data_IF_146643188543
#
_entry.id   IF_146643188543
#
_cell.length_a   1.000
_cell.length_b   1.000
_cell.length_c   1.000
_cell.angle_alpha   90.00
_cell.angle_beta   90.00
_cell.angle_gamma   90.00
#
_symmetry.space_group_name_H-M   'P 1'
#
loop_
_entity.id
_entity.type
_entity.pdbx_description
1 polymer ?
#
# COMPACT_ATOMS: atom_id res chain seq x y z
N UNK A 1 16.74 -10.45 16.12
CA UNK A 1 15.82 -9.82 15.30
C UNK A 1 14.57 -10.18 16.91
N UNK A 2 14.23 -8.09 16.58
CA UNK A 2 13.80 -7.86 17.55
C UNK A 2 11.84 -8.93 17.80
N UNK A 3 11.28 -8.85 18.27
CA UNK A 3 9.81 -9.51 18.03
C UNK A 3 9.03 -8.10 19.24
N UNK A 4 8.20 -7.93 18.80
CA UNK A 4 7.17 -7.08 19.06
C UNK A 4 5.87 -7.63 19.95
N UNK A 5 5.41 -7.35 21.42
CA UNK A 5 4.20 -8.10 20.74
C UNK A 5 3.11 -7.42 20.63
N UNK A 6 1.59 -7.89 20.35
CA UNK A 6 0.76 -7.40 19.79
C UNK A 6 0.15 -6.14 20.37
N UNK A 7 0.23 -5.80 21.61
CA UNK A 7 0.21 -4.56 22.25
C UNK A 7 1.56 -3.45 21.86
N UNK A 8 2.70 -3.73 22.17
CA UNK A 8 3.34 -3.22 21.68
C UNK A 8 3.27 -2.33 20.34
N UNK A 9 3.10 -3.34 19.36
CA UNK A 9 2.70 -3.23 18.10
C UNK A 9 1.33 -2.46 17.83
N UNK A 10 0.34 -2.59 18.66
CA UNK A 10 -0.65 -1.57 18.94
C UNK A 10 -0.08 -0.36 19.25
N UNK A 11 0.68 0.04 20.51
CA UNK A 11 0.84 1.09 20.61
C UNK A 11 1.59 1.99 19.77
N UNK A 12 2.83 1.27 19.17
CA UNK A 12 3.89 1.54 18.36
C UNK A 12 3.27 2.10 16.94
N UNK A 13 1.98 1.48 16.16
CA UNK A 13 1.90 1.71 14.90
C UNK A 13 0.29 1.96 14.87
N UNK A 14 -0.12 2.61 16.12
CA UNK A 14 -1.77 3.29 15.65
C UNK A 14 -2.67 1.87 15.27
N UNK A 15 -2.12 0.85 15.50
CA UNK A 15 -3.14 -0.25 14.72
C UNK A 15 -4.06 -0.87 15.85
N UNK A 16 -5.26 -1.07 15.58
CA UNK A 16 -6.30 -2.09 16.77
C UNK A 16 -5.63 -3.27 16.66
N UNK A 17 -5.54 -4.23 18.28
CA UNK A 17 -5.32 -5.56 18.58
C UNK A 17 -5.88 -6.89 17.55
N UNK A 18 -7.46 -6.42 17.30
CA UNK A 18 -8.06 -7.09 16.42
C UNK A 18 -7.80 -6.96 14.77
N UNK A 19 -7.07 -5.87 14.07
CA UNK A 19 -6.74 -5.66 12.98
C UNK A 19 -5.25 -6.15 12.60
N UNK A 20 -4.51 -6.47 13.73
CA UNK A 20 -2.96 -7.12 13.96
C UNK A 20 -3.52 -8.60 13.83
N UNK A 21 -4.11 -9.09 14.19
CA UNK A 21 -4.41 -10.59 14.53
C UNK A 21 -5.04 -10.87 12.99
N UNK A 22 -6.12 -10.16 12.69
CA UNK A 22 -6.66 -10.29 11.39
C UNK A 22 -5.46 -10.07 10.00
N UNK A 23 -4.48 -9.61 9.91
CA UNK A 23 -3.57 -9.54 9.04
C UNK A 23 -2.48 -10.67 9.33
N UNK A 24 -2.12 -11.17 10.48
CA UNK A 24 -1.35 -12.40 10.96
C UNK A 24 -2.27 -13.22 10.60
N UNK A 25 -3.66 -13.54 10.64
CA UNK A 25 -4.07 -14.57 9.71
C UNK A 25 -4.16 -14.47 8.54
N UNK A 26 -4.41 -13.32 7.85
CA UNK A 26 -4.21 -13.53 6.29
C UNK A 26 -2.79 -13.46 5.72
N UNK A 27 -1.73 -14.03 6.23
CA UNK A 27 -0.35 -13.86 6.04
C UNK A 27 0.61 -12.65 5.54
N UNK A 28 -0.64 -11.12 5.94
CA UNK A 28 -0.11 -10.04 5.57
C UNK A 28 0.71 -9.70 6.57
N UNK A 29 1.07 -10.45 7.66
CA UNK A 29 2.21 -9.68 8.73
C UNK A 29 3.07 -11.23 9.06
N UNK A 30 4.20 -10.73 8.91
CA UNK A 30 5.64 -12.00 9.65
C UNK A 30 5.42 -11.69 11.00
N UNK A 31 4.44 -12.90 11.55
CA UNK A 31 4.93 -12.99 13.31
C UNK A 31 4.42 -14.38 13.60
N UNK A 32 3.79 -14.64 15.06
CA UNK A 32 3.33 -15.41 15.27
C UNK A 32 2.08 -15.76 16.40
N UNK A 33 1.46 -15.99 15.66
CA UNK A 33 -0.39 -16.57 16.58
C UNK A 33 0.05 -17.24 17.62
N UNK A 34 -0.22 -17.52 18.88
CA UNK A 34 -0.17 -18.54 19.84
C UNK A 34 -1.69 -18.83 19.38
N UNK A 35 -2.32 -20.92 19.85
CA UNK A 35 -3.04 -21.39 19.87
C UNK A 35 -3.82 -21.19 20.75
N UNK A 36 -2.96 -20.67 22.11
CA UNK A 36 -3.65 -20.52 23.57
C UNK A 36 -4.33 -19.77 23.67
N UNK A 37 -5.23 -19.13 24.64
CA UNK A 37 -5.89 -17.82 24.94
C UNK A 37 -4.75 -17.01 25.68
N UNK A 38 -3.95 -17.30 26.74
CA UNK A 38 -2.69 -16.87 27.56
C UNK A 38 -1.39 -16.85 26.66
N UNK A 39 -1.30 -17.44 25.51
CA UNK A 39 -0.38 -17.52 24.90
C UNK A 39 0.24 -16.59 23.61
N UNK A 40 1.94 -16.22 24.17
CA UNK A 40 2.65 -14.98 23.69
C UNK A 40 1.99 -14.39 22.32
N UNK A 41 1.54 -14.03 21.53
CA UNK A 41 1.54 -13.97 20.40
C UNK A 41 2.26 -12.40 19.65
N UNK A 42 2.86 -12.17 18.83
CA UNK A 42 4.25 -11.49 18.60
C UNK A 42 4.30 -11.36 16.80
N UNK A 43 4.97 -10.44 17.15
CA UNK A 43 5.18 -9.71 14.99
C UNK A 43 6.64 -8.88 15.08
N UNK A 44 7.37 -9.12 13.89
CA UNK A 44 8.30 -8.71 13.53
C UNK A 44 7.94 -6.92 12.95
N UNK A 45 8.60 -6.10 13.77
CA UNK A 45 8.51 -4.79 13.07
C UNK A 45 8.70 -4.69 11.89
N UNK A 46 9.56 -5.25 10.99
CA UNK A 46 10.16 -4.95 10.18
C UNK A 46 9.01 -5.33 9.09
N UNK A 47 7.88 -6.21 9.53
CA UNK A 47 6.89 -6.67 8.72
C UNK A 47 5.91 -5.92 8.77
N UNK A 48 5.90 -5.05 10.28
CA UNK A 48 4.56 -3.94 10.23
C UNK A 48 5.23 -2.70 9.27
N UNK A 49 6.23 -2.59 9.51
CA UNK A 49 7.17 -1.29 8.61
C UNK A 49 7.37 -1.85 7.32
N UNK A 50 7.13 -2.89 6.52
CA UNK A 50 6.94 -3.44 5.24
C UNK A 50 5.24 -2.78 4.69
N UNK A 51 4.47 -3.43 5.61
CA UNK A 51 2.85 -3.45 5.99
C UNK A 51 2.96 -1.83 5.72
N UNK A 52 2.96 -0.91 6.46
CA UNK A 52 2.93 0.79 6.63
C UNK A 52 3.60 1.15 4.67
N UNK A 53 5.04 0.48 4.70
CA UNK A 53 5.85 1.58 3.38
C UNK A 53 4.51 0.62 2.23
N UNK A 54 4.42 -0.19 2.34
CA UNK A 54 4.22 -1.31 1.30
C UNK A 54 2.32 -1.16 0.89
N UNK A 55 1.34 -0.92 2.62
CA UNK A 55 0.69 -0.32 2.17
C UNK A 55 0.33 0.79 1.86
N UNK A 56 0.50 1.31 1.03
CA UNK A 56 -0.02 2.17 0.32
C UNK A 56 -0.53 1.27 -0.90
N UNK A 57 -1.62 -0.23 -0.64
CA UNK A 57 -2.56 -1.04 -1.12
C UNK A 57 -3.30 -1.71 0.24
N UNK A 58 -4.38 -0.94 -0.13
CA UNK A 58 -5.34 -1.98 0.58
C UNK A 58 -5.32 -3.57 0.07
N UNK A 59 -5.62 -4.31 0.86
CA UNK A 59 -5.68 -5.55 0.64
C UNK A 59 -6.71 -5.83 -0.26
N UNK A 60 -6.80 -6.13 -1.27
CA UNK A 60 -7.93 -6.90 -2.18
C UNK A 60 -7.93 -5.99 -3.56
N UNK A 61 -7.06 -4.84 -3.72
CA UNK A 61 -6.93 -4.13 -4.68
C UNK A 61 -5.40 -4.71 -5.24
N UNK A 62 -5.24 -5.29 -6.63
CA UNK A 62 -3.80 -5.37 -7.50
C UNK A 62 -3.13 -4.63 -7.52
N UNK A 63 -2.00 -4.81 -7.01
CA UNK A 63 -1.19 -4.48 -7.03
C UNK A 63 -0.44 -3.99 -8.42
N UNK A 64 -1.20 -2.53 -9.30
CA UNK A 64 -0.95 -2.94 -10.69
C UNK A 64 0.51 -2.91 -11.00
N UNK A 65 1.38 -3.38 -11.43
CA UNK A 65 2.81 -3.41 -11.46
C UNK A 65 3.17 -2.56 -12.52
N UNK A 66 4.28 -1.79 -12.03
CA UNK A 66 4.70 -0.11 -12.65
C UNK A 66 5.52 -0.93 -13.58
N UNK A 67 4.66 -0.49 -15.11
CA UNK A 67 5.85 -1.33 -16.19
C UNK A 67 5.83 0.04 -17.48
N UNK A 68 7.16 0.14 -17.71
CA UNK A 68 7.69 1.40 -17.86
C UNK A 68 7.19 2.84 -18.59
N UNK A 69 7.48 3.35 -17.09
CA UNK A 69 7.29 4.44 -16.44
C UNK A 69 5.55 4.89 -16.08
N UNK A 70 4.95 3.87 -16.41
CA UNK A 70 3.60 3.55 -16.03
C UNK A 70 3.24 3.01 -14.65
N UNK A 71 2.88 4.07 -13.62
CA UNK A 71 2.34 3.86 -12.36
C UNK A 71 1.51 4.04 -12.30
N UNK A 72 0.62 3.14 -10.75
CA UNK A 72 -1.06 3.67 -11.02
C UNK A 72 -1.32 5.09 -10.38
N UNK A 73 -2.43 5.68 -10.27
CA UNK A 73 -2.82 6.60 -10.09
C UNK A 73 -2.56 6.94 -8.18
N UNK A 74 -2.41 5.95 -7.54
CA UNK A 74 -2.01 6.39 -6.35
C UNK A 74 -0.76 6.80 -5.80
N UNK A 75 0.11 5.96 -6.93
CA UNK A 75 1.26 6.25 -7.25
C UNK A 75 2.12 7.36 -7.43
N UNK A 76 1.13 8.24 -8.55
CA UNK A 76 0.91 8.77 -9.33
C UNK A 76 1.23 10.40 -8.96
N UNK A 77 -0.16 10.02 -7.83
CA UNK A 77 -0.41 10.91 -6.45
C UNK A 77 0.24 11.65 -5.72
N UNK A 78 1.32 10.65 -5.26
CA UNK A 78 1.93 10.72 -4.26
C UNK A 78 3.77 11.23 -4.93
N UNK A 79 3.98 11.16 -6.11
CA UNK A 79 5.07 11.48 -7.00
C UNK A 79 5.10 12.87 -7.21
N UNK A 80 3.63 12.71 -7.74
CA UNK A 80 3.43 14.97 -8.38
C UNK A 80 2.90 15.57 -7.49
N UNK A 81 1.57 15.05 -6.52
CA UNK A 81 1.11 15.89 -5.63
C UNK A 81 -0.15 16.47 -6.34
N UNK A 82 -0.73 15.57 -6.83
CA UNK A 82 -2.11 15.71 -7.77
C UNK A 82 -2.90 14.74 -7.30
N UNK A 83 -4.53 15.26 -7.10
CA UNK A 83 -5.54 14.66 -6.56
C UNK A 83 -5.09 13.60 -7.52
N UNK A 84 -6.78 12.59 -7.20
CA UNK A 84 -6.93 11.63 -7.86
C UNK A 84 -8.17 12.10 -9.32
N UNK A 85 -8.69 13.13 -8.93
CA UNK A 85 -9.75 13.42 -10.03
C UNK A 85 -8.83 13.98 -10.91
N UNK A 86 -7.89 14.90 -10.57
CA UNK A 86 -6.99 15.69 -11.20
C UNK A 86 -6.41 15.33 -12.09
N UNK A 87 -5.89 13.91 -11.63
CA UNK A 87 -5.13 13.11 -12.58
C UNK A 87 -6.26 12.26 -13.64
N UNK A 88 -7.36 11.96 -13.38
CA UNK A 88 -8.37 11.36 -14.09
C UNK A 88 -9.08 12.46 -15.24
N UNK A 89 -8.96 13.79 -14.88
CA UNK A 89 -9.19 14.98 -15.61
C UNK A 89 -8.08 15.15 -17.12
N UNK A 90 -6.82 15.07 -16.73
CA UNK A 90 -5.79 15.15 -17.50
C UNK A 90 -5.75 14.04 -18.61
N UNK A 91 -5.95 12.34 -18.02
CA UNK A 91 -6.80 11.68 -18.89
C UNK A 91 -7.49 11.49 -19.62
N UNK A 92 -8.40 12.25 -19.73
CA UNK A 92 -9.78 12.38 -19.75
C UNK A 92 -9.57 13.61 -21.02
N UNK A 93 -9.45 14.62 -20.37
CA UNK A 93 -8.42 15.69 -21.64
C UNK A 93 -6.98 15.32 -22.67
N UNK A 94 -6.87 14.15 -22.53
CA UNK A 94 -5.77 13.49 -23.39
C UNK A 94 -4.20 13.97 -23.01
N UNK A 95 -4.30 14.50 -22.09
CA UNK A 95 -3.18 15.30 -21.48
C UNK A 95 -1.85 14.23 -21.12
N UNK A 96 -2.12 12.80 -20.89
CA UNK A 96 -1.52 11.99 -19.77
C UNK A 96 -1.95 10.76 -20.25
N UNK A 97 -0.75 10.24 -20.83
CA UNK A 97 -0.85 9.12 -21.43
C UNK A 97 -1.29 7.73 -20.08
N UNK A 98 -2.40 7.40 -20.77
CA UNK A 98 -2.83 5.48 -19.53
C UNK A 98 -2.60 4.82 -20.71
N UNK A 99 -2.60 3.64 -19.81
CA UNK A 99 -3.31 2.32 -19.80
C UNK A 99 -3.88 1.12 -18.84
N UNK A 100 -4.33 -0.02 -19.17
CA UNK A 100 -5.25 -0.58 -18.66
C UNK A 100 -4.20 -1.66 -17.54
N UNK A 101 -4.31 -1.38 -16.48
CA UNK A 101 -3.17 -2.57 -15.68
C UNK A 101 -3.27 -4.10 -16.50
N UNK A 102 -2.51 -5.00 -16.12
CA UNK A 102 -2.62 -6.37 -16.61
C UNK A 102 -3.77 -6.75 -15.46
N UNK A 103 -3.62 -6.77 -13.99
CA UNK A 103 -4.21 -7.05 -12.96
C UNK A 103 -5.41 -6.25 -12.53
N UNK A 104 -6.14 -5.26 -13.32
CA UNK A 104 -7.36 -4.07 -13.75
C UNK A 104 -6.20 -3.08 -13.16
N UNK A 105 -7.19 -2.29 -13.28
CA UNK A 105 -6.78 -0.63 -12.92
C UNK A 105 -6.29 0.30 -13.82
N UNK A 106 -6.26 1.25 -13.23
CA UNK A 106 -5.49 2.34 -14.40
C UNK A 106 -4.34 3.06 -14.10
N UNK A 107 -2.98 2.74 -14.65
CA UNK A 107 -1.82 3.18 -15.26
C UNK A 107 -1.71 4.44 -15.55
N UNK A 108 -1.11 5.11 -15.18
CA UNK A 108 -0.66 6.94 -16.16
C UNK A 108 0.85 6.66 -15.96
N UNK A 109 1.22 7.56 -17.34
CA UNK A 109 2.66 7.74 -17.42
C UNK A 109 3.36 8.60 -16.80
N UNK A 110 4.05 8.66 -15.48
CA UNK A 110 4.51 9.87 -14.68
C UNK A 110 5.52 10.58 -15.29
N UNK A 111 5.93 11.34 -17.01
CA UNK A 111 6.31 11.76 -17.25
C UNK A 111 5.85 13.43 -17.75
N UNK A 112 4.22 12.25 -17.89
CA UNK A 112 3.78 13.46 -18.72
C UNK A 112 3.05 14.56 -17.56
N UNK A 113 2.85 14.07 -16.30
CA UNK A 113 2.32 14.42 -15.15
C UNK A 113 3.74 14.96 -14.38
N UNK A 114 4.71 15.04 -14.66
CA UNK A 114 5.73 15.93 -14.50
C UNK A 114 6.43 17.15 -15.19
N UNK A 115 5.89 16.94 -16.49
CA UNK A 115 6.03 17.75 -17.70
C UNK A 115 5.28 18.89 -17.32
N UNK A 116 3.60 18.72 -16.75
CA UNK A 116 2.77 19.42 -16.97
C UNK A 116 2.95 20.45 -15.39
N UNK A 117 3.80 20.64 -14.60
CA UNK A 117 3.85 20.34 -13.12
C UNK A 117 5.03 21.86 -13.35
N UNK A 118 5.30 22.38 -14.61
CA UNK A 118 5.91 23.57 -14.61
C UNK A 118 5.15 24.86 -14.30
#
# INVERSE_FOLDING_TARGET
>A
MEKLSIREASERFGLSRARLYKLLNQGALVGHISPKKDGKSWIYPYSLQDYYNGNKGLPGRPQVESEGGYVSVREACQKTGYTDARIYQLIKQGNVASKKGKKGGVLVFISDLLKKKK
#
